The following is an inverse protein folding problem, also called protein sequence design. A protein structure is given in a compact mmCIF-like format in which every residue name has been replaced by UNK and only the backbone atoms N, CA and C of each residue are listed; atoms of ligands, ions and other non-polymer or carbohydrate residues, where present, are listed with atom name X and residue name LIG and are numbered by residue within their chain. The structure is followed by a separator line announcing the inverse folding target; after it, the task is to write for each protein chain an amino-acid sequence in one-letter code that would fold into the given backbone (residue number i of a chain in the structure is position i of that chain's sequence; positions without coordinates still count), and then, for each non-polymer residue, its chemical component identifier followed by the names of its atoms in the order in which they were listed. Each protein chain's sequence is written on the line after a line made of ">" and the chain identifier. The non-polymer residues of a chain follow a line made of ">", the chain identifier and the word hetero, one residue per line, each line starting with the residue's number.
data_IF_903717098885
#
_entry.id   IF_903717098885
#
_cell.length_a   1.000
_cell.length_b   1.000
_cell.length_c   1.000
_cell.angle_alpha   90.00
_cell.angle_beta   90.00
_cell.angle_gamma   90.00
#
_symmetry.space_group_name_H-M   'P 1'
#
loop_
_entity.id
_entity.type
_entity.pdbx_description
1 polymer ?
#
# COMPACT_ATOMS: atom_id res chain seq x y z
N UNK A 1 -8.66 -2.93 8.42
CA UNK A 1 -8.64 -3.60 6.99
C UNK A 1 -7.26 -3.76 7.78
N UNK A 2 -6.27 -4.78 7.21
CA UNK A 2 -4.98 -5.10 7.61
C UNK A 2 -4.18 -5.62 6.77
N UNK A 3 -3.73 -5.02 5.52
CA UNK A 3 -3.11 -3.64 5.42
C UNK A 3 -2.42 -3.53 4.42
N UNK A 4 -2.35 -2.11 4.43
CA UNK A 4 -1.68 -1.64 2.99
C UNK A 4 -0.44 -1.82 2.59
N UNK A 5 0.40 -1.67 3.73
CA UNK A 5 1.71 -1.77 3.48
C UNK A 5 2.64 -2.81 4.51
N UNK A 6 3.26 -4.04 3.92
CA UNK A 6 3.70 -4.74 4.22
C UNK A 6 4.78 -5.18 3.80
N UNK A 7 6.08 -5.69 5.03
CA UNK A 7 7.49 -5.95 3.90
C UNK A 7 7.11 -7.55 3.35
N UNK A 8 6.36 -8.29 4.31
CA UNK A 8 6.43 -9.99 4.55
C UNK A 8 5.66 -10.47 3.03
N UNK A 9 4.81 -10.03 2.55
CA UNK A 9 4.05 -10.21 1.48
C UNK A 9 3.93 -8.72 0.45
N UNK A 10 5.08 -8.30 0.17
CA UNK A 10 5.58 -7.42 -1.12
C UNK A 10 5.46 -8.24 -2.57
N UNK A 11 5.01 -7.69 -3.59
CA UNK A 11 5.05 -8.46 -4.66
C UNK A 11 6.04 -8.24 -4.94
N UNK A 12 7.29 -9.03 -5.59
CA UNK A 12 8.80 -9.18 -6.25
C UNK A 12 8.64 -8.28 -7.00
N UNK A 13 8.03 -7.22 -7.92
CA UNK A 13 8.40 -6.31 -8.68
C UNK A 13 8.39 -4.93 -7.84
N UNK A 14 7.98 -4.87 -7.02
CA UNK A 14 7.88 -3.73 -6.30
C UNK A 14 8.99 -3.53 -5.54
N UNK A 15 9.61 -4.68 -5.02
CA UNK A 15 11.10 -4.25 -4.75
C UNK A 15 12.57 -4.32 -5.64
N UNK A 16 11.96 -4.10 -6.95
CA UNK A 16 12.68 -3.74 -8.50
C UNK A 16 12.51 -2.62 -8.74
N UNK A 17 11.55 -1.58 -8.05
CA UNK A 17 11.50 0.10 -8.33
C UNK A 17 12.72 0.49 -7.44
N UNK A 18 13.49 0.98 -8.18
CA UNK A 18 15.05 1.55 -7.99
C UNK A 18 14.70 3.06 -7.45
N UNK A 19 13.61 3.73 -7.92
CA UNK A 19 13.86 4.99 -7.96
C UNK A 19 12.98 5.23 -6.84
N UNK A 20 13.17 6.28 -6.08
CA UNK A 20 12.51 7.02 -4.79
C UNK A 20 10.88 7.31 -5.28
N UNK A 21 11.04 8.19 -5.91
CA UNK A 21 9.96 8.62 -6.29
C UNK A 21 8.87 7.90 -7.20
N UNK A 22 9.71 6.91 -8.02
CA UNK A 22 8.51 5.94 -8.18
C UNK A 22 8.65 4.90 -7.43
N UNK A 23 8.66 4.53 -6.17
CA UNK A 23 8.52 3.77 -5.07
C UNK A 23 6.99 4.74 -4.35
N UNK A 24 7.17 5.97 -4.27
CA UNK A 24 6.46 6.78 -3.52
C UNK A 24 5.51 6.92 -4.31
N UNK A 25 5.39 6.89 -5.46
CA UNK A 25 3.99 7.30 -6.21
C UNK A 25 3.47 5.63 -6.46
N UNK A 26 3.65 4.62 -6.63
CA UNK A 26 3.07 3.40 -6.59
C UNK A 26 2.54 3.40 -5.49
N UNK A 27 3.50 3.55 -3.97
CA UNK A 27 2.57 3.42 -2.78
C UNK A 27 1.34 4.69 -2.52
N UNK A 28 1.29 5.54 -2.86
CA UNK A 28 0.52 6.65 -3.16
C UNK A 28 -1.02 6.12 -4.09
N UNK A 29 -0.74 5.34 -4.76
CA UNK A 29 -1.61 4.78 -5.70
C UNK A 29 -2.02 3.96 -5.04
N UNK A 30 -1.55 2.82 -4.64
CA UNK A 30 -2.02 1.59 -3.84
C UNK A 30 -3.06 2.00 -2.91
N UNK A 31 -2.38 2.62 -1.72
CA UNK A 31 -2.69 3.00 -0.65
C UNK A 31 -4.56 4.18 -1.02
N UNK A 32 -4.20 4.86 -2.20
CA UNK A 32 -5.73 5.56 -2.33
C UNK A 32 -6.77 4.68 -3.26
N UNK A 33 -6.44 3.69 -4.09
CA UNK A 33 -6.90 2.47 -4.78
C UNK A 33 -7.91 2.03 -3.78
N UNK A 34 -6.87 1.37 -2.52
CA UNK A 34 -7.63 0.29 -1.87
C UNK A 34 -8.59 1.25 -0.68
N UNK A 35 -7.78 2.26 -0.25
CA UNK A 35 -8.90 3.20 0.69
C UNK A 35 -10.23 3.35 0.44
N UNK A 36 -10.07 4.06 -1.02
CA UNK A 36 -11.10 4.55 -1.72
C UNK A 36 -12.11 3.92 -2.29
N UNK A 37 -12.02 2.37 -2.45
CA UNK A 37 -12.73 0.99 -2.96
C UNK A 37 -13.36 0.76 -1.70
N UNK A 38 -12.74 0.95 -0.29
CA UNK A 38 -13.72 0.34 0.66
C UNK A 38 -14.08 1.75 1.95
N UNK A 39 -13.99 2.67 1.55
CA UNK A 39 -14.68 3.69 1.97
C UNK A 39 -15.73 3.78 2.40
N UNK A 40 -16.40 4.01 4.41
CA UNK A 40 -17.27 3.88 4.65
C UNK A 40 -18.13 2.06 4.93
N UNK A 41 -16.38 1.57 4.11
CA UNK A 41 -16.97 -0.35 4.81
C UNK A 41 -15.70 -0.13 5.55
N UNK A 42 -14.95 0.14 5.66
CA UNK A 42 -14.24 -0.66 6.48
C UNK A 42 -13.92 0.81 8.13
N UNK A 43 -14.24 0.14 9.03
CA UNK A 43 -13.94 1.17 10.23
C UNK A 43 -12.44 1.48 10.59
N UNK A 44 -11.48 0.79 10.39
CA UNK A 44 -10.48 1.39 10.51
C UNK A 44 -9.18 0.63 10.12
N UNK A 45 -7.69 1.48 9.61
CA UNK A 45 -6.89 0.51 8.62
C UNK A 45 -5.61 0.24 9.37
N UNK A 46 -4.66 -0.67 9.43
CA UNK A 46 -3.64 -0.69 9.82
C UNK A 46 -2.96 -0.19 8.43
N UNK A 47 -2.37 1.12 8.30
CA UNK A 47 -1.52 1.88 7.03
C UNK A 47 -0.04 0.82 6.43
N UNK A 48 0.81 0.95 7.76
CA UNK A 48 1.57 0.23 7.61
C UNK A 48 1.69 -0.94 8.53
N UNK A 49 1.92 -2.28 8.23
CA UNK A 49 2.61 -2.86 9.17
C UNK A 49 3.91 -3.31 8.72
N UNK A 50 4.45 -3.74 9.99
CA UNK A 50 6.10 -4.65 10.05
C UNK A 50 6.95 -4.52 8.50
#
# INVERSE_FOLDING_TARGET
>A
GHTLVWHSQLPEFVRHIGAADSLRRYFTDHINTLAARYDGKVYSWDVVNE
#
